data_IF_954392795301
#
_entry.id   IF_954392795301
#
_cell.length_a   1.000
_cell.length_b   1.000
_cell.length_c   1.000
_cell.angle_alpha   90.00
_cell.angle_beta   90.00
_cell.angle_gamma   90.00
#
_symmetry.space_group_name_H-M   'P 1'
#
loop_
_entity.id
_entity.type
_entity.pdbx_description
1 polymer ?
#
# COMPACT_ATOMS: atom_id res chain seq x y z
N UNK A 1 2.04 10.10 -2.96
CA UNK A 1 2.78 10.12 -2.86
C UNK A 1 3.47 8.88 -1.87
N UNK A 2 4.45 8.22 -1.57
CA UNK A 2 4.60 7.58 -0.83
C UNK A 2 5.44 7.67 0.33
N UNK A 3 5.21 7.95 1.44
CA UNK A 3 5.92 8.10 3.04
C UNK A 3 6.17 7.11 3.38
N UNK A 4 7.60 6.33 3.22
CA UNK A 4 8.54 5.70 3.91
C UNK A 4 8.83 5.99 5.31
N UNK A 5 7.78 6.23 6.22
CA UNK A 5 8.18 6.50 7.78
C UNK A 5 8.84 5.51 8.43
N UNK A 6 10.04 6.10 8.75
CA UNK A 6 11.63 4.83 8.86
C UNK A 6 11.22 4.96 10.81
N UNK A 7 10.81 4.14 10.88
CA UNK A 7 10.73 3.77 12.37
C UNK A 7 11.93 2.64 12.57
N UNK A 8 12.57 2.77 13.35
CA UNK A 8 14.34 2.27 13.85
C UNK A 8 14.69 0.97 13.95
N UNK A 9 13.50 0.04 13.84
CA UNK A 9 13.99 -1.62 13.88
C UNK A 9 13.83 -1.65 12.54
N UNK A 10 14.88 -2.67 12.18
CA UNK A 10 14.76 -3.29 10.75
C UNK A 10 13.75 -4.02 10.38
N UNK A 11 12.62 -4.13 10.18
CA UNK A 11 10.94 -4.80 10.23
C UNK A 11 10.63 -3.38 9.45
N UNK A 12 11.19 -3.04 8.14
CA UNK A 12 10.05 -2.05 7.16
C UNK A 12 8.93 -2.18 6.95
N UNK A 13 7.85 -1.70 7.45
CA UNK A 13 6.55 -2.11 6.67
C UNK A 13 6.21 -1.08 6.39
N UNK A 14 5.83 -0.91 5.10
CA UNK A 14 5.51 -0.24 3.91
C UNK A 14 4.21 0.68 4.37
N UNK A 15 3.71 1.58 4.71
CA UNK A 15 2.54 2.42 4.73
C UNK A 15 2.54 3.12 3.14
N UNK A 16 1.44 3.19 2.52
CA UNK A 16 1.27 4.05 1.30
C UNK A 16 -0.19 3.78 0.94
N UNK A 17 -0.54 5.55 0.39
CA UNK A 17 -1.57 5.86 -0.58
C UNK A 17 -1.32 5.70 -1.88
N UNK A 18 -1.77 4.72 -2.40
CA UNK A 18 -1.90 4.51 -4.21
C UNK A 18 -3.04 5.93 -4.34
N UNK A 19 -2.94 6.62 -5.35
CA UNK A 19 -3.65 7.78 -6.03
C UNK A 19 -3.91 7.65 -7.27
N UNK A 20 -5.43 6.75 -7.24
CA UNK A 20 -5.41 6.26 -8.89
C UNK A 20 -6.41 7.76 -9.19
N UNK A 21 -5.84 8.50 -10.71
CA UNK A 21 -7.24 8.57 -11.70
C UNK A 21 -7.22 8.35 -12.22
N UNK A 22 -7.26 6.84 -12.16
CA UNK A 22 -7.42 5.85 -13.62
C UNK A 22 -9.43 5.23 -13.09
N UNK A 23 -10.09 4.95 -14.45
CA UNK A 23 -11.70 4.32 -14.47
C UNK A 23 -11.85 3.20 -12.90
N UNK A 24 -12.89 3.04 -12.72
CA UNK A 24 -13.20 2.05 -11.34
C UNK A 24 -12.80 0.71 -10.91
N UNK A 25 -12.23 0.64 -12.39
CA UNK A 25 -11.94 -0.99 -12.60
C UNK A 25 -10.37 -0.76 -12.50
N UNK A 26 -9.51 0.51 -12.21
CA UNK A 26 -8.14 -0.03 -12.42
C UNK A 26 -7.29 -0.17 -11.02
N UNK A 27 -8.31 0.48 -9.96
CA UNK A 27 -7.19 0.56 -8.88
C UNK A 27 -6.97 -0.71 -8.16
N UNK A 28 -7.60 -1.99 -8.24
CA UNK A 28 -7.48 -3.31 -8.15
C UNK A 28 -6.44 -3.89 -8.78
N UNK A 29 -6.26 -3.59 -10.08
CA UNK A 29 -5.00 -3.78 -10.55
C UNK A 29 -4.14 -3.73 -10.43
N UNK A 30 -4.17 -1.98 -9.87
CA UNK A 30 -2.55 -0.94 -9.31
C UNK A 30 -2.63 -1.91 -7.98
N UNK A 31 -3.25 -2.21 -7.06
CA UNK A 31 -2.91 -2.94 -6.26
C UNK A 31 -2.32 -4.17 -5.42
N UNK A 32 -2.70 -4.65 -6.89
CA UNK A 32 -2.11 -6.41 -7.27
C UNK A 32 -0.60 -6.00 -8.20
N UNK A 33 -0.35 -5.21 -8.83
CA UNK A 33 0.97 -5.01 -9.57
C UNK A 33 1.32 -4.50 -8.12
N UNK A 34 1.35 -3.13 -6.94
CA UNK A 34 2.26 -3.09 -5.47
C UNK A 34 2.33 -3.84 -4.55
N UNK A 35 1.28 -5.02 -4.44
CA UNK A 35 1.69 -6.35 -3.80
C UNK A 35 3.15 -7.19 -4.62
N UNK A 36 2.97 -7.49 -5.28
CA UNK A 36 3.77 -8.26 -6.70
C UNK A 36 5.04 -7.62 -6.42
N UNK A 37 5.36 -6.41 -6.58
CA UNK A 37 6.26 -5.79 -6.32
C UNK A 37 6.71 -5.53 -4.65
N UNK A 38 5.96 -5.16 -4.13
CA UNK A 38 6.14 -5.49 -2.52
C UNK A 38 7.02 -6.88 -2.47
N UNK A 39 6.55 -8.24 -2.49
CA UNK A 39 7.08 -9.88 -2.70
C UNK A 39 7.73 -9.74 -3.19
N UNK A 40 8.46 -8.88 -4.15
CA UNK A 40 9.55 -9.63 -5.30
C UNK A 40 10.77 -8.30 -4.28
N UNK A 41 10.11 -7.39 -3.83
CA UNK A 41 11.75 -7.10 -2.60
C UNK A 41 11.66 -7.12 -1.81
N UNK A 42 10.86 -8.70 -1.15
CA UNK A 42 10.92 -9.46 0.39
C UNK A 42 10.53 -8.14 1.22
N UNK A 43 9.34 -7.26 0.73
CA UNK A 43 8.85 -5.99 1.60
C UNK A 43 7.42 -6.34 2.06
N UNK A 44 6.95 -5.87 3.23
CA UNK A 44 5.66 -5.93 3.70
C UNK A 44 5.12 -4.78 3.92
N UNK A 45 3.71 -4.81 3.84
CA UNK A 45 3.09 -3.67 4.57
C UNK A 45 2.07 -4.00 5.18
N UNK A 46 2.45 -3.02 6.06
CA UNK A 46 1.23 -3.06 7.74
C UNK A 46 -0.22 -2.06 7.23
N UNK A 47 -0.15 -1.06 6.17
CA UNK A 47 -1.32 -0.54 6.19
C UNK A 47 -1.28 0.02 4.48
N UNK A 48 -2.35 -0.34 3.46
CA UNK A 48 -2.49 0.06 2.28
C UNK A 48 -3.68 1.12 2.20
N UNK A 49 -4.02 2.30 1.92
CA UNK A 49 -4.72 3.18 1.15
C UNK A 49 -4.87 3.43 -0.11
N UNK A 50 -6.15 3.21 -0.84
CA UNK A 50 -6.34 3.89 -2.01
C UNK A 50 -7.36 4.47 -1.96
N UNK A 51 -6.70 5.89 -2.58
CA UNK A 51 -7.54 7.00 -3.33
C UNK A 51 -7.81 7.47 -4.47
N UNK A 52 -9.19 7.53 -5.16
CA UNK A 52 -9.52 7.42 -5.86
C UNK A 52 -9.88 9.45 -6.31
N UNK A 53 -9.24 10.60 -7.28
CA UNK A 53 -9.90 11.51 -7.19
C UNK A 53 -10.09 11.90 -5.95
N UNK A 54 -8.99 11.81 -4.61
CA UNK A 54 -9.16 12.19 -3.55
C UNK A 54 -10.08 11.38 -2.24
N UNK A 55 -10.48 10.64 -2.94
CA UNK A 55 -11.63 9.62 -2.09
C UNK A 55 -11.07 8.16 -2.17
N UNK A 56 -11.32 8.07 -0.78
CA UNK A 56 -10.82 6.57 -0.35
C UNK A 56 -11.63 5.72 -0.21
N UNK A 57 -11.35 4.71 -1.47
CA UNK A 57 -11.62 3.60 -1.95
C UNK A 57 -11.80 2.27 -1.71
N UNK A 58 -10.08 2.20 -0.82
CA UNK A 58 -10.22 0.46 -0.60
C UNK A 58 -9.05 1.30 0.68
N UNK A 59 -9.31 0.16 0.97
CA UNK A 59 -8.27 0.08 2.21
C UNK A 59 -7.93 -1.46 3.03
N UNK A 60 -6.20 -1.96 3.02
CA UNK A 60 -5.88 -2.92 3.65
C UNK A 60 -5.11 -2.59 4.96
N UNK A 61 -5.35 -3.68 6.12
CA UNK A 61 -4.83 -3.51 7.24
C UNK A 61 -3.83 -5.55 7.08
N UNK A 62 -2.61 -4.99 7.27
CA UNK A 62 -2.07 -6.38 7.29
C UNK A 62 -1.55 -6.41 8.51
N UNK A 63 -2.73 -7.19 9.46
CA UNK A 63 -2.33 -7.40 11.23
C UNK A 63 -1.03 -8.33 11.79
N UNK A 64 -0.60 -9.17 10.65
CA UNK A 64 0.40 -9.83 11.08
C UNK A 64 1.62 -9.06 11.28
N UNK A 65 1.87 -7.95 11.06
CA UNK A 65 2.70 -7.08 10.90
C UNK A 65 2.73 -5.56 11.70
N UNK A 66 1.22 -6.06 12.48
CA UNK A 66 1.26 -5.06 13.57
C UNK A 66 2.07 -5.32 14.98
N UNK A 67 2.46 -6.31 15.14
CA UNK A 67 3.03 -7.00 16.54
C UNK A 67 4.66 -6.72 16.35
#
# INVERSE_FOLDING_TARGET
MFTGEKDDDGKRCYSGVIESHYSTDDWAFILSEYKNWLKDKERKFSYLFILRNGELVHHEVNKSELL
#
